data_IF_370813910409
#
_entry.id   IF_370813910409
#
_cell.length_a   1.000
_cell.length_b   1.000
_cell.length_c   1.000
_cell.angle_alpha   90.00
_cell.angle_beta   90.00
_cell.angle_gamma   90.00
#
_symmetry.space_group_name_H-M   'P 1'
#
loop_
_entity.id
_entity.type
_entity.pdbx_description
1 polymer ?
#
# COMPACT_ATOMS: atom_id res chain seq x y z
N UNK A 1 -1.92 19.11 -13.02
CA UNK A 1 -2.85 19.81 -14.49
C UNK A 1 -4.09 20.16 -13.64
N UNK A 2 -4.93 21.10 -13.33
CA UNK A 2 -6.17 21.95 -12.84
C UNK A 2 -6.95 21.44 -13.58
N UNK A 3 -7.68 20.91 -12.30
CA UNK A 3 -9.34 21.25 -13.33
C UNK A 3 -10.17 21.68 -13.35
N UNK A 4 -10.47 22.83 -14.36
CA UNK A 4 -11.26 23.56 -14.63
C UNK A 4 -12.46 22.61 -14.64
N UNK A 5 -13.72 23.80 -13.39
CA UNK A 5 -15.01 23.09 -13.59
C UNK A 5 -15.49 24.42 -14.34
N UNK A 6 -16.03 23.85 -15.37
CA UNK A 6 -16.96 24.34 -15.66
C UNK A 6 -18.75 24.64 -15.33
N UNK A 7 -19.05 25.17 -14.48
CA UNK A 7 -20.62 25.58 -13.77
C UNK A 7 -21.48 26.18 -15.04
N UNK A 8 -22.15 25.51 -15.51
CA UNK A 8 -22.83 25.78 -16.64
C UNK A 8 -23.84 26.35 -15.88
N UNK A 9 -24.44 27.97 -15.91
CA UNK A 9 -25.49 28.29 -15.10
C UNK A 9 -27.08 28.35 -16.09
N UNK A 10 -27.97 27.72 -15.74
CA UNK A 10 -29.05 28.12 -16.46
C UNK A 10 -29.68 28.91 -17.07
N UNK A 11 -30.15 29.13 -18.48
CA UNK A 11 -30.32 30.44 -19.63
C UNK A 11 -31.65 30.43 -19.66
N UNK A 12 -32.16 31.32 -18.80
CA UNK A 12 -33.73 31.59 -18.37
C UNK A 12 -34.34 32.01 -19.17
N UNK A 13 -35.06 31.63 -20.58
CA UNK A 13 -35.72 31.83 -21.70
C UNK A 13 -36.75 32.70 -21.42
N UNK A 14 -37.22 34.20 -21.22
CA UNK A 14 -38.16 35.01 -21.36
C UNK A 14 -39.23 34.75 -22.48
N UNK A 15 -40.43 34.75 -22.47
CA UNK A 15 -41.83 34.28 -22.82
C UNK A 15 -42.14 35.75 -23.34
N UNK A 16 -41.72 36.26 -24.78
CA UNK A 16 -42.49 37.40 -24.73
C UNK A 16 -43.90 36.97 -25.50
N UNK A 17 -44.83 37.70 -25.08
CA UNK A 17 -46.44 36.88 -25.49
C UNK A 17 -46.40 37.74 -26.46
N UNK A 18 -46.51 37.81 -27.62
CA UNK A 18 -47.33 38.46 -28.74
C UNK A 18 -48.72 37.91 -28.94
N UNK A 19 -49.61 39.38 -28.49
CA UNK A 19 -51.08 39.00 -28.48
C UNK A 19 -50.95 40.03 -30.04
N UNK A 20 -51.63 39.31 -31.09
CA UNK A 20 -51.82 39.73 -32.12
C UNK A 20 -53.40 40.21 -32.50
N UNK A 21 -54.21 41.15 -32.23
CA UNK A 21 -55.80 41.14 -32.29
C UNK A 21 -55.35 41.63 -34.36
N UNK A 22 -56.70 41.04 -34.95
CA UNK A 22 -56.53 41.41 -36.47
C UNK A 22 -58.27 41.82 -36.28
N UNK A 23 -59.07 42.94 -36.58
CA UNK A 23 -59.91 43.35 -36.60
C UNK A 23 -61.09 42.37 -38.06
N UNK A 24 -61.88 41.88 -38.25
CA UNK A 24 -63.31 41.70 -38.77
C UNK A 24 -63.09 42.57 -39.62
N UNK A 25 -62.67 42.51 -41.08
CA UNK A 25 -63.51 43.17 -42.54
C UNK A 25 -64.27 42.54 -42.76
N UNK A 26 -65.64 42.71 -42.43
CA UNK A 26 -66.90 42.24 -43.90
C UNK A 26 -66.70 43.18 -44.71
N UNK A 27 -65.94 42.10 -46.24
CA UNK A 27 -66.26 42.26 -47.39
C UNK A 27 -67.62 41.91 -47.68
N UNK A 28 -68.49 42.51 -47.92
CA UNK A 28 -69.77 42.33 -48.89
C UNK A 28 -69.73 42.42 -50.24
N UNK A 29 -69.26 41.28 -51.22
CA UNK A 29 -69.26 41.00 -52.85
C UNK A 29 -70.49 40.55 -52.84
N UNK A 30 -71.00 41.70 -53.70
CA UNK A 30 -72.43 41.32 -54.66
C UNK A 30 -72.01 40.93 -55.82
N UNK A 31 -72.85 39.70 -56.20
CA UNK A 31 -72.66 39.22 -57.66
C UNK A 31 -73.96 39.34 -57.96
N UNK A 32 -73.94 39.85 -59.23
CA UNK A 32 -75.64 39.76 -60.13
C UNK A 32 -75.37 38.35 -60.79
N UNK A 33 -76.38 38.06 -60.75
CA UNK A 33 -76.73 36.54 -61.02
C UNK A 33 -77.51 36.35 -62.22
N UNK A 34 -77.15 35.93 -63.61
CA UNK A 34 -78.23 34.94 -64.75
C UNK A 34 -77.16 34.10 -65.75
N UNK A 35 -76.09 35.12 -66.00
CA UNK A 35 -75.43 34.02 -66.81
C UNK A 35 -74.15 32.99 -65.79
N UNK A 36 -74.66 33.15 -64.66
CA UNK A 36 -73.73 32.49 -63.40
C UNK A 36 -74.34 31.24 -63.05
N UNK A 37 -75.61 30.95 -63.04
CA UNK A 37 -76.38 29.86 -62.70
C UNK A 37 -75.96 28.57 -63.35
N UNK A 38 -75.44 28.27 -64.81
CA UNK A 38 -74.98 27.21 -65.15
C UNK A 38 -73.86 27.21 -64.85
N UNK A 39 -72.69 28.07 -64.64
CA UNK A 39 -71.57 28.34 -64.60
C UNK A 39 -71.27 27.62 -62.67
N UNK A 40 -72.24 27.89 -62.34
CA UNK A 40 -72.36 27.90 -60.53
C UNK A 40 -72.87 26.81 -60.22
N UNK A 41 -73.25 25.83 -61.19
CA UNK A 41 -74.12 24.20 -60.70
C UNK A 41 -72.69 23.58 -61.28
N UNK A 42 -72.12 23.56 -61.84
CA UNK A 42 -70.80 22.75 -62.59
C UNK A 42 -69.66 23.47 -61.72
N UNK A 43 -69.31 25.26 -61.18
CA UNK A 43 -68.33 25.26 -60.52
C UNK A 43 -68.62 24.72 -58.99
N UNK A 44 -69.80 24.07 -58.62
CA UNK A 44 -70.58 23.56 -57.40
C UNK A 44 -70.44 21.99 -57.42
N UNK A 45 -70.58 21.51 -58.20
CA UNK A 45 -70.09 20.46 -58.66
C UNK A 45 -68.96 19.98 -58.23
N UNK A 46 -68.15 20.92 -58.98
CA UNK A 46 -66.24 20.76 -58.88
C UNK A 46 -66.14 21.23 -57.52
N UNK A 47 -66.55 22.23 -56.71
CA UNK A 47 -66.21 22.62 -55.27
C UNK A 47 -66.72 21.75 -54.82
N UNK A 48 -67.98 20.62 -54.34
CA UNK A 48 -68.58 19.50 -53.63
C UNK A 48 -67.16 18.67 -54.29
N UNK A 49 -67.12 18.26 -55.24
CA UNK A 49 -65.62 17.01 -54.95
C UNK A 49 -64.42 17.20 -54.55
N UNK A 50 -64.08 18.45 -54.88
CA UNK A 50 -63.02 18.86 -54.18
C UNK A 50 -63.05 19.04 -52.33
N UNK A 51 -64.27 19.59 -52.04
CA UNK A 51 -64.33 19.23 -50.85
C UNK A 51 -64.10 17.62 -50.03
N UNK A 52 -64.65 17.24 -50.87
CA UNK A 52 -64.94 15.53 -50.68
C UNK A 52 -63.72 14.65 -50.78
N UNK A 53 -62.19 15.13 -51.65
CA UNK A 53 -61.24 14.49 -51.89
C UNK A 53 -60.09 15.11 -50.67
N UNK A 54 -60.91 16.48 -50.39
CA UNK A 54 -59.64 17.39 -49.31
C UNK A 54 -60.19 16.90 -47.90
N UNK A 55 -61.60 16.10 -47.90
CA UNK A 55 -61.73 15.79 -46.25
C UNK A 55 -61.26 14.71 -46.79
N UNK A 56 -61.23 13.23 -47.58
CA UNK A 56 -60.71 12.17 -47.89
C UNK A 56 -58.89 12.47 -47.61
N UNK A 57 -58.14 13.02 -48.01
CA UNK A 57 -56.87 13.02 -47.70
C UNK A 57 -56.64 13.47 -46.77
N UNK A 58 -57.78 14.99 -45.97
CA UNK A 58 -57.28 14.93 -44.29
C UNK A 58 -57.05 13.51 -43.39
N UNK A 59 -58.08 12.69 -43.95
CA UNK A 59 -58.51 11.65 -42.85
C UNK A 59 -57.59 10.39 -43.21
N UNK A 60 -56.62 10.56 -44.75
CA UNK A 60 -55.66 9.36 -44.57
C UNK A 60 -54.16 9.94 -44.56
N UNK A 61 -54.04 11.72 -44.17
CA UNK A 61 -52.75 12.25 -42.79
C UNK A 61 -53.25 11.73 -42.11
N UNK A 62 -54.53 12.07 -41.04
CA UNK A 62 -54.90 11.41 -40.04
C UNK A 62 -54.59 10.32 -39.46
N UNK A 63 -54.85 9.23 -40.41
CA UNK A 63 -54.44 7.85 -40.19
C UNK A 63 -52.56 7.88 -40.47
N UNK A 64 -52.08 8.12 -41.65
CA UNK A 64 -50.92 8.18 -41.43
C UNK A 64 -49.96 8.79 -40.46
N UNK A 65 -50.51 9.46 -39.68
CA UNK A 65 -49.89 10.31 -38.53
C UNK A 65 -50.03 9.71 -37.02
N UNK A 66 -51.10 8.62 -37.03
CA UNK A 66 -51.40 7.63 -35.77
C UNK A 66 -50.62 6.60 -35.77
N UNK A 67 -50.17 6.13 -37.02
CA UNK A 67 -49.22 4.90 -37.76
C UNK A 67 -48.15 5.39 -37.08
N UNK A 68 -47.63 6.91 -37.78
CA UNK A 68 -46.02 7.34 -37.30
C UNK A 68 -45.69 7.69 -35.89
N UNK A 69 -47.20 7.65 -35.42
CA UNK A 69 -46.55 8.24 -33.64
C UNK A 69 -46.70 7.01 -32.48
N UNK A 70 -47.19 5.85 -33.52
CA UNK A 70 -46.82 4.76 -32.96
C UNK A 70 -46.09 3.82 -33.04
N UNK A 71 -45.24 3.82 -34.44
CA UNK A 71 -43.86 3.63 -34.78
C UNK A 71 -42.74 4.10 -33.81
N UNK A 72 -43.08 5.72 -33.92
CA UNK A 72 -42.08 5.86 -33.35
C UNK A 72 -41.74 5.61 -32.31
N UNK A 73 -43.58 5.01 -30.80
CA UNK A 73 -43.56 4.84 -29.50
C UNK A 73 -43.15 3.57 -29.54
N UNK A 74 -43.37 2.46 -30.42
CA UNK A 74 -42.49 1.10 -30.72
C UNK A 74 -41.13 1.19 -30.77
N UNK A 75 -40.67 2.04 -31.04
CA UNK A 75 -39.14 2.41 -31.46
C UNK A 75 -38.26 2.34 -30.53
N UNK A 76 -38.99 3.56 -29.59
CA UNK A 76 -38.86 3.93 -28.14
C UNK A 76 -39.23 3.08 -27.39
N UNK A 77 -39.85 2.22 -27.20
CA UNK A 77 -40.16 1.28 -26.13
C UNK A 77 -39.20 -0.03 -25.93
N UNK A 78 -38.63 -0.32 -28.03
CA UNK A 78 -37.58 -1.21 -27.65
C UNK A 78 -36.56 -0.29 -27.42
N UNK A 79 -35.96 0.82 -27.91
CA UNK A 79 -34.79 1.51 -27.18
C UNK A 79 -34.94 1.39 -25.73
N UNK A 80 -35.95 1.86 -25.08
CA UNK A 80 -35.94 1.60 -23.22
C UNK A 80 -35.53 0.16 -22.79
N UNK A 81 -36.64 -0.96 -23.96
CA UNK A 81 -36.03 -2.17 -23.18
C UNK A 81 -34.64 -2.74 -23.41
N UNK A 82 -33.79 -1.95 -24.30
CA UNK A 82 -32.53 -2.56 -24.63
C UNK A 82 -31.78 -2.05 -23.37
N UNK A 83 -31.84 -0.71 -23.33
CA UNK A 83 -31.20 -0.07 -21.98
C UNK A 83 -31.20 -0.93 -20.72
N UNK A 84 -32.22 -1.33 -20.33
CA UNK A 84 -32.42 -1.51 -19.11
C UNK A 84 -31.92 -3.00 -19.51
N UNK A 85 -32.46 -3.86 -20.45
CA UNK A 85 -31.16 -4.54 -20.53
C UNK A 85 -30.09 -5.03 -20.63
N UNK A 86 -29.25 -4.03 -20.85
CA UNK A 86 -27.75 -3.54 -20.86
C UNK A 86 -27.15 -3.45 -19.20
N UNK A 87 -28.22 -2.58 -18.74
CA UNK A 87 -28.07 -1.64 -17.13
C UNK A 87 -28.42 -3.11 -16.58
N UNK A 88 -29.25 -4.22 -16.74
CA UNK A 88 -29.36 -5.27 -15.96
C UNK A 88 -28.06 -6.14 -15.81
N UNK A 89 -27.52 -6.52 -17.66
CA UNK A 89 -25.94 -7.41 -17.75
C UNK A 89 -24.94 -6.58 -17.04
N UNK A 90 -24.57 -5.39 -16.64
CA UNK A 90 -23.77 -4.52 -16.57
C UNK A 90 -24.14 -4.93 -14.79
N UNK A 91 -25.08 -4.31 -14.15
CA UNK A 91 -25.34 -4.92 -12.85
C UNK A 91 -24.71 -5.93 -12.12
N UNK A 92 -25.31 -7.42 -13.20
CA UNK A 92 -24.90 -8.71 -12.68
C UNK A 92 -23.68 -8.97 -13.25
N UNK A 93 -22.79 -8.44 -13.97
CA UNK A 93 -21.33 -8.47 -14.17
C UNK A 93 -20.77 -7.81 -12.98
N UNK A 94 -21.19 -6.53 -12.45
CA UNK A 94 -20.68 -5.64 -11.11
C UNK A 94 -20.95 -6.81 -10.14
N UNK A 95 -21.62 -7.07 -9.76
CA UNK A 95 -22.30 -8.36 -8.76
C UNK A 95 -21.30 -9.52 -8.34
N UNK A 96 -20.75 -10.01 -9.93
CA UNK A 96 -19.91 -11.22 -9.82
C UNK A 96 -18.51 -10.20 -9.75
N UNK A 97 -18.09 -9.55 -10.35
CA UNK A 97 -16.66 -9.19 -9.84
C UNK A 97 -16.23 -8.90 -8.27
N UNK A 98 -17.52 -8.44 -7.73
CA UNK A 98 -17.65 -8.44 -6.05
C UNK A 98 -17.40 -9.46 -5.35
N UNK A 99 -18.24 -10.59 -6.13
CA UNK A 99 -18.59 -12.05 -5.49
C UNK A 99 -16.76 -12.47 -5.43
N UNK A 100 -16.14 -13.11 -6.72
CA UNK A 100 -15.10 -12.85 -7.17
C UNK A 100 -14.20 -12.26 -5.79
N UNK A 101 -14.07 -10.98 -5.88
CA UNK A 101 -13.13 -9.70 -5.05
C UNK A 101 -13.25 -10.73 -3.48
N UNK A 102 -14.84 -10.99 -2.88
CA UNK A 102 -15.21 -11.42 -1.50
C UNK A 102 -14.20 -12.50 -1.40
N UNK A 103 -14.31 -13.62 -2.56
CA UNK A 103 -14.13 -15.15 -2.76
C UNK A 103 -11.87 -14.68 -2.05
N UNK A 104 -11.51 -13.94 -2.92
CA UNK A 104 -10.08 -13.77 -3.00
C UNK A 104 -9.92 -12.95 -1.97
N UNK A 105 -10.88 -12.23 -0.85
CA UNK A 105 -10.30 -12.25 0.17
C UNK A 105 -10.68 -12.88 1.27
N UNK A 106 -11.20 -13.73 1.03
CA UNK A 106 -11.50 -15.04 2.07
C UNK A 106 -10.25 -15.72 2.09
N UNK A 107 -9.84 -15.96 0.81
CA UNK A 107 -8.52 -16.82 0.35
C UNK A 107 -7.51 -16.15 1.13
N UNK A 108 -6.94 -15.09 0.72
CA UNK A 108 -6.18 -14.67 1.45
C UNK A 108 -6.26 -14.17 3.10
N UNK A 109 -7.58 -14.13 3.87
CA UNK A 109 -7.28 -14.47 5.13
C UNK A 109 -6.75 -15.58 5.84
N UNK A 110 -7.75 -16.73 4.70
CA UNK A 110 -6.91 -18.00 5.40
C UNK A 110 -5.28 -18.05 5.14
N UNK A 111 -4.86 -17.41 4.17
CA UNK A 111 -3.54 -17.59 3.61
C UNK A 111 -2.75 -16.85 5.04
N UNK A 112 -2.77 -15.62 5.17
CA UNK A 112 -2.54 -14.84 6.17
C UNK A 112 -2.37 -15.48 8.12
N UNK A 113 -3.70 -16.40 8.00
CA UNK A 113 -3.85 -17.16 9.18
C UNK A 113 -3.12 -18.15 9.41
N UNK A 114 -2.80 -19.08 8.08
CA UNK A 114 -1.29 -19.76 8.34
C UNK A 114 -0.11 -19.36 8.56
N UNK A 115 0.16 -18.38 7.58
CA UNK A 115 1.30 -17.79 7.87
C UNK A 115 1.56 -17.13 9.52
N UNK A 116 0.61 -16.75 9.85
CA UNK A 116 1.09 -16.21 11.41
C UNK A 116 0.80 -17.41 12.16
N UNK A 117 0.38 -18.74 12.09
CA UNK A 117 0.04 -19.69 12.94
C UNK A 117 1.59 -20.06 12.38
N UNK A 118 2.10 -20.73 11.53
CA UNK A 118 3.65 -20.80 11.44
C UNK A 118 4.67 -19.92 12.02
N UNK A 119 4.44 -18.83 12.23
CA UNK A 119 5.33 -17.71 12.85
C UNK A 119 5.18 -17.76 14.19
N UNK A 120 3.87 -17.87 14.44
CA UNK A 120 3.81 -18.02 16.16
C UNK A 120 4.57 -19.83 16.82
N UNK A 121 4.46 -20.53 15.84
CA UNK A 121 5.32 -21.82 15.96
C UNK A 121 6.87 -22.05 15.68
N UNK A 122 6.80 -21.09 14.59
CA UNK A 122 8.75 -20.66 14.74
C UNK A 122 9.08 -19.97 15.72
N UNK A 123 8.26 -18.83 16.66
CA UNK A 123 8.79 -18.10 17.99
C UNK A 123 8.69 -18.60 19.04
N UNK A 124 7.75 -19.67 19.05
CA UNK A 124 7.28 -20.99 20.45
C UNK A 124 8.80 -21.25 20.18
N UNK A 125 9.63 -22.24 19.14
CA UNK A 125 10.75 -22.55 19.11
C UNK A 125 11.76 -22.33 19.48
N UNK A 126 11.84 -20.95 18.83
CA UNK A 126 13.17 -20.23 19.41
C UNK A 126 13.36 -19.75 20.79
N UNK A 127 12.30 -19.54 21.04
CA UNK A 127 12.04 -19.31 23.06
C UNK A 127 12.23 -20.91 23.28
N UNK A 128 11.64 -21.58 23.17
CA UNK A 128 12.13 -23.05 23.63
C UNK A 128 13.65 -23.11 23.81
N UNK A 129 14.23 -23.10 22.90
CA UNK A 129 15.64 -23.16 22.43
C UNK A 129 16.29 -22.37 23.13
N UNK A 130 16.45 -21.23 23.28
CA UNK A 130 16.85 -20.11 24.24
C UNK A 130 16.33 -20.02 25.85
N UNK A 131 15.58 -20.95 25.97
CA UNK A 131 15.46 -21.40 27.42
C UNK A 131 16.17 -22.29 27.75
N UNK A 132 16.53 -23.57 26.95
CA UNK A 132 17.40 -24.59 26.83
C UNK A 132 18.63 -24.18 27.66
N UNK A 133 19.39 -23.32 26.17
CA UNK A 133 20.63 -22.16 26.36
C UNK A 133 20.80 -21.38 27.19
N UNK A 134 19.41 -20.75 28.00
CA UNK A 134 19.95 -20.25 29.44
C UNK A 134 20.05 -21.12 30.89
N UNK A 135 19.36 -22.53 30.52
CA UNK A 135 19.57 -23.46 31.23
C UNK A 135 21.18 -23.80 31.63
N UNK A 136 21.39 -24.46 30.39
CA UNK A 136 22.90 -24.92 30.31
C UNK A 136 23.99 -23.79 31.04
N UNK A 137 23.72 -22.49 30.30
CA UNK A 137 24.67 -21.46 30.51
C UNK A 137 24.64 -21.33 32.37
N UNK A 138 23.67 -21.27 32.76
CA UNK A 138 23.49 -21.45 34.32
C UNK A 138 24.27 -22.54 34.89
N UNK A 139 23.84 -23.68 34.40
CA UNK A 139 24.39 -24.93 35.52
C UNK A 139 25.88 -24.77 35.06
N UNK A 140 26.65 -24.54 34.05
CA UNK A 140 28.09 -23.77 33.95
C UNK A 140 28.54 -23.12 34.55
N UNK A 141 27.61 -21.68 34.67
CA UNK A 141 28.21 -20.53 36.04
C UNK A 141 28.28 -21.53 37.16
N UNK A 142 26.99 -21.89 37.86
CA UNK A 142 26.97 -22.66 38.93
C UNK A 142 27.81 -23.85 39.23
N UNK A 143 28.72 -24.93 38.17
CA UNK A 143 29.56 -25.92 38.11
C UNK A 143 30.84 -24.93 38.55
N UNK A 144 31.40 -23.93 37.64
CA UNK A 144 32.44 -22.90 38.33
C UNK A 144 32.20 -22.21 39.61
N UNK A 145 31.13 -21.91 40.03
CA UNK A 145 31.49 -21.44 41.53
C UNK A 145 31.43 -22.38 42.40
N UNK A 146 30.60 -23.38 42.08
CA UNK A 146 30.63 -24.52 43.27
C UNK A 146 32.29 -24.95 43.14
N UNK A 147 33.24 -25.02 41.90
CA UNK A 147 34.55 -25.14 41.87
C UNK A 147 35.42 -24.26 43.18
N UNK A 148 34.78 -22.54 42.69
CA UNK A 148 35.61 -21.90 42.98
C UNK A 148 35.37 -21.49 44.56
N UNK A 149 34.07 -22.24 45.13
CA UNK A 149 34.03 -21.95 46.87
C UNK A 149 34.62 -23.48 47.13
N UNK A 150 34.69 -24.27 46.61
CA UNK A 150 35.47 -25.81 47.15
C UNK A 150 36.77 -25.08 47.61
N UNK A 151 37.50 -24.56 45.97
CA UNK A 151 38.74 -24.43 45.94
C UNK A 151 38.96 -23.37 47.24
N UNK A 152 38.40 -22.12 47.77
CA UNK A 152 38.12 -21.07 48.82
C UNK A 152 38.00 -22.15 50.03
N UNK A 153 37.19 -23.27 50.05
CA UNK A 153 36.99 -24.13 51.35
C UNK A 153 38.21 -24.38 51.58
N UNK A 154 38.73 -25.06 50.57
CA UNK A 154 40.29 -25.73 51.06
C UNK A 154 41.52 -24.48 51.24
N UNK A 155 41.31 -23.51 51.01
CA UNK A 155 42.68 -22.48 51.08
C UNK A 155 41.99 -21.66 52.55
N UNK A 156 40.69 -21.82 52.75
CA UNK A 156 40.44 -21.30 54.43
C UNK A 156 41.02 -22.19 55.41
N UNK A 157 41.06 -23.69 55.23
CA UNK A 157 41.97 -24.25 55.73
C UNK A 157 43.35 -23.53 56.09
N UNK A 158 43.90 -23.24 55.31
CA UNK A 158 45.15 -22.52 55.26
C UNK A 158 45.13 -21.15 56.04
N UNK A 159 44.04 -20.24 56.43
CA UNK A 159 44.09 -19.49 56.34
C UNK A 159 44.53 -19.41 58.19
N UNK A 160 45.59 -17.63 58.61
CA UNK A 160 45.91 -17.79 59.76
C UNK A 160 44.46 -17.34 61.04
N UNK A 161 43.96 -18.31 61.83
CA UNK A 161 43.13 -18.14 63.22
C UNK A 161 44.36 -17.38 64.49
N UNK A 162 43.30 -17.14 64.92
CA UNK A 162 43.98 -16.42 66.52
C UNK A 162 44.67 -17.83 66.88
N UNK A 163 44.32 -18.94 67.03
CA UNK A 163 44.78 -20.19 67.09
C UNK A 163 46.58 -20.65 66.54
N UNK A 164 46.72 -19.95 65.47
CA UNK A 164 47.96 -20.39 64.73
C UNK A 164 48.91 -18.99 64.58
N UNK A 165 48.33 -18.26 65.49
CA UNK A 165 49.17 -16.90 64.55
C UNK A 165 50.39 -17.15 65.14
N UNK A 166 50.49 -17.64 66.12
CA UNK A 166 52.35 -17.40 66.83
C UNK A 166 53.16 -18.23 66.02
N UNK A 167 52.24 -19.94 65.36
CA UNK A 167 53.10 -20.01 64.21
C UNK A 167 53.44 -19.92 62.82
N UNK A 168 52.57 -19.38 62.31
CA UNK A 168 52.58 -18.88 61.16
C UNK A 168 53.46 -17.59 61.05
N UNK A 169 53.36 -16.39 62.44
CA UNK A 169 54.22 -15.55 61.57
C UNK A 169 56.34 -15.53 62.23
N UNK A 170 56.31 -16.85 62.05
CA UNK A 170 58.25 -16.83 62.92
C UNK A 170 58.30 -16.78 61.15
N UNK A 171 60.17 -16.47 61.22
CA UNK A 171 60.83 -15.84 60.47
C UNK A 171 60.91 -16.54 58.99
N UNK A 172 61.29 -18.12 59.94
CA UNK A 172 61.25 -19.29 58.88
C UNK A 172 59.96 -19.29 57.98
N UNK A 173 59.10 -18.92 58.38
CA UNK A 173 57.57 -19.46 57.81
C UNK A 173 57.66 -18.17 56.39
N UNK A 174 57.78 -16.90 56.64
CA UNK A 174 58.14 -15.40 56.19
C UNK A 174 59.25 -15.78 55.04
N UNK A 175 60.54 -16.50 55.04
CA UNK A 175 61.32 -16.77 54.20
C UNK A 175 61.07 -17.39 52.72
N UNK A 176 60.60 -18.73 53.56
CA UNK A 176 60.53 -20.00 52.55
C UNK A 176 59.03 -20.35 52.25
N UNK A 177 58.35 -18.94 52.52
CA UNK A 177 56.67 -19.33 52.02
C UNK A 177 56.66 -19.26 50.54
N UNK A 178 55.77 -20.35 50.39
CA UNK A 178 55.48 -20.67 48.51
C UNK A 178 54.97 -19.35 47.81
N UNK A 179 54.45 -18.79 48.47
CA UNK A 179 53.55 -17.41 47.42
C UNK A 179 54.97 -16.09 47.45
N UNK A 180 55.98 -15.78 48.20
CA UNK A 180 57.08 -15.17 47.59
C UNK A 180 58.08 -15.50 46.95
N UNK A 181 58.06 -16.96 46.63
CA UNK A 181 58.48 -17.73 45.97
C UNK A 181 58.31 -17.70 44.38
N UNK A 182 56.94 -18.11 44.44
CA UNK A 182 55.76 -18.24 42.80
C UNK A 182 55.69 -16.85 42.50
N UNK A 183 55.38 -15.67 43.38
CA UNK A 183 55.86 -14.21 42.78
C UNK A 183 56.65 -13.75 42.45
N UNK A 184 57.94 -14.05 42.39
CA UNK A 184 58.96 -13.69 41.72
C UNK A 184 59.42 -14.67 40.63
N UNK A 185 59.10 -16.02 40.54
CA UNK A 185 58.78 -16.43 39.23
C UNK A 185 57.51 -16.83 37.94
N UNK A 186 56.14 -15.96 38.44
CA UNK A 186 55.42 -16.11 37.94
C UNK A 186 54.72 -14.72 36.89
N UNK A 187 55.79 -13.36 37.31
CA UNK A 187 55.43 -12.69 36.64
C UNK A 187 55.80 -12.96 34.49
N UNK A 188 54.63 -13.40 34.03
CA UNK A 188 54.46 -14.02 32.84
C UNK A 188 53.63 -12.61 32.06
N UNK A 189 54.29 -11.82 31.63
CA UNK A 189 53.52 -11.16 30.79
C UNK A 189 52.60 -11.50 29.42
N UNK A 190 52.36 -12.90 29.27
CA UNK A 190 51.63 -13.52 28.39
C UNK A 190 50.06 -13.57 29.40
N UNK A 191 49.77 -14.36 30.62
CA UNK A 191 49.24 -13.62 31.52
C UNK A 191 48.12 -12.40 31.70
N UNK A 192 48.85 -11.66 31.92
CA UNK A 192 47.91 -10.52 31.87
C UNK A 192 47.46 -10.28 30.58
N UNK A 193 46.15 -10.93 30.67
CA UNK A 193 45.04 -11.05 29.75
C UNK A 193 43.77 -9.69 30.25
N UNK A 194 44.08 -8.16 29.98
CA UNK A 194 43.12 -8.06 30.19
C UNK A 194 43.78 -6.18 30.61
N UNK A 195 43.18 -5.62 29.18
CA UNK A 195 43.35 -4.21 29.18
C UNK A 195 44.75 -3.43 28.60
N UNK A 196 45.72 -3.15 29.42
CA UNK A 196 46.61 -2.43 29.24
C UNK A 196 48.13 -2.40 28.10
N UNK A 197 48.07 -4.15 28.51
CA UNK A 197 48.97 -4.52 27.35
C UNK A 197 48.44 -4.63 26.04
N UNK A 198 47.01 -4.89 25.51
CA UNK A 198 46.53 -5.05 24.36
C UNK A 198 46.28 -3.51 24.11
N UNK A 199 45.99 -2.68 24.41
CA UNK A 199 46.19 -0.84 23.69
C UNK A 199 47.47 -0.83 23.73
N UNK A 200 48.38 -1.20 23.31
CA UNK A 200 49.82 -0.26 23.53
C UNK A 200 49.88 -1.44 22.57
N UNK A 201 49.58 -2.37 22.11
CA UNK A 201 49.92 -3.48 21.45
C UNK A 201 48.79 -3.22 19.93
N UNK A 202 47.47 -2.48 20.34
CA UNK A 202 46.78 -2.03 19.05
C UNK A 202 47.25 -0.82 18.54
N UNK A 203 48.07 0.36 20.07
CA UNK A 203 48.56 1.28 18.82
C UNK A 203 49.62 1.19 18.12
N UNK A 204 50.69 0.22 18.81
CA UNK A 204 51.65 -0.28 17.96
C UNK A 204 51.43 -0.40 16.79
N UNK A 205 50.41 -1.17 16.43
CA UNK A 205 50.08 -1.68 14.83
C UNK A 205 48.92 -0.52 14.34
N UNK A 206 48.27 0.30 15.10
CA UNK A 206 48.16 1.36 14.11
C UNK A 206 48.99 2.46 13.99
N UNK A 207 49.91 2.26 12.60
CA UNK A 207 50.61 3.10 12.16
C UNK A 207 49.84 4.61 11.93
N UNK A 208 50.51 6.10 12.58
CA UNK A 208 50.36 7.13 12.43
C UNK A 208 49.45 7.47 11.18
N UNK A 209 48.06 8.48 11.20
CA UNK A 209 48.19 8.45 9.63
C UNK A 209 48.61 9.91 9.15
N UNK A 210 48.92 9.38 8.09
CA UNK A 210 50.24 10.22 7.12
C UNK A 210 51.69 9.72 7.09
N UNK A 211 51.87 8.63 7.33
CA UNK A 211 53.15 7.97 6.93
C UNK A 211 52.95 6.41 5.97
N UNK A 212 52.62 6.83 4.82
CA UNK A 212 52.28 5.92 3.74
C UNK A 212 54.15 5.45 3.29
N UNK A 213 54.42 4.34 3.75
CA UNK A 213 56.01 3.82 2.99
C UNK A 213 55.80 3.70 1.55
N UNK A 214 56.62 4.17 0.85
CA UNK A 214 56.57 3.94 -0.46
C UNK A 214 56.47 2.69 -1.63
N UNK A 215 56.11 1.20 -0.28
CA UNK A 215 55.62 -0.01 -0.67
C UNK A 215 54.82 -0.54 -1.21
N UNK A 216 53.54 0.50 -0.79
CA UNK A 216 52.14 0.11 -0.53
C UNK A 216 51.46 0.26 -1.74
N UNK A 217 51.78 1.47 -2.69
CA UNK A 217 51.14 1.94 -3.67
C UNK A 217 51.45 1.10 -4.49
N UNK A 218 51.96 0.25 -4.81
CA UNK A 218 52.47 -1.12 -5.77
C UNK A 218 51.09 -1.79 -5.95
N UNK A 219 50.74 -2.41 -4.26
CA UNK A 219 49.60 -3.48 -3.76
C UNK A 219 48.11 -2.67 -4.32
N UNK A 220 48.20 -1.41 -4.36
CA UNK A 220 46.98 -0.98 -4.42
C UNK A 220 46.18 -0.67 -5.61
N UNK A 221 47.58 -0.30 -6.49
CA UNK A 221 47.10 -0.32 -7.87
C UNK A 221 46.62 -1.45 -8.63
N UNK A 222 47.32 -2.47 -7.88
CA UNK A 222 47.17 -3.91 -8.62
C UNK A 222 45.42 -4.29 -8.53
N UNK A 223 45.12 -3.79 -7.30
CA UNK A 223 43.53 -4.31 -7.22
C UNK A 223 43.16 -3.39 -8.07
N UNK A 224 43.00 -2.31 -7.95
CA UNK A 224 42.19 -1.37 -8.73
C UNK A 224 41.82 -2.15 -10.39
N UNK A 225 43.47 -2.80 -10.96
CA UNK A 225 43.03 -2.96 -12.54
C UNK A 225 42.50 -4.10 -12.39
N UNK A 226 41.99 -4.89 -11.48
CA UNK A 226 41.57 -6.66 -11.80
C UNK A 226 39.96 -6.31 -11.54
N UNK A 227 39.34 -5.08 -11.46
CA UNK A 227 37.57 -4.94 -11.48
C UNK A 227 37.02 -4.33 -12.70
N UNK A 228 37.53 -4.45 -13.83
CA UNK A 228 37.24 -3.65 -14.77
C UNK A 228 37.06 -4.31 -16.41
N UNK A 229 37.24 -5.57 -15.65
CA UNK A 229 36.95 -6.72 -16.96
C UNK A 229 35.38 -7.73 -16.38
N UNK A 230 34.58 -7.62 -16.36
CA UNK A 230 33.61 -8.87 -16.80
C UNK A 230 32.05 -7.65 -16.65
N UNK A 231 31.94 -7.32 -18.16
CA UNK A 231 30.22 -8.12 -18.64
C UNK A 231 29.23 -7.80 -18.07
N UNK A 232 28.61 -6.97 -19.57
CA UNK A 232 27.06 -6.52 -19.17
C UNK A 232 26.01 -7.64 -19.13
N UNK A 233 24.54 -7.63 -18.55
CA UNK A 233 23.68 -7.77 -19.05
C UNK A 233 22.15 -6.94 -18.37
N UNK A 234 21.64 -6.18 -18.33
CA UNK A 234 20.59 -5.66 -19.49
C UNK A 234 19.23 -5.87 -18.11
N UNK A 235 17.80 -4.90 -18.52
CA UNK A 235 17.16 -4.99 -17.92
C UNK A 235 16.73 -4.13 -16.78
N UNK A 236 16.48 -3.35 -17.11
CA UNK A 236 15.17 -2.11 -16.32
C UNK A 236 14.28 -2.91 -15.97
N UNK A 237 13.72 -1.89 -14.30
CA UNK A 237 12.56 -2.15 -13.64
C UNK A 237 12.78 -1.12 -12.63
N UNK A 238 12.53 0.05 -12.61
CA UNK A 238 12.13 1.07 -11.82
C UNK A 238 11.00 0.69 -11.37
N UNK A 239 10.23 0.44 -10.10
CA UNK A 239 9.35 0.37 -9.38
C UNK A 239 9.61 1.46 -7.77
N UNK A 240 9.52 2.38 -8.12
CA UNK A 240 8.84 3.72 -7.86
C UNK A 240 8.62 3.33 -5.75
N UNK A 241 8.94 3.03 -4.72
CA UNK A 241 8.34 2.30 -3.39
C UNK A 241 8.72 4.06 -2.76
N UNK A 242 8.11 4.81 -2.78
CA UNK A 242 8.12 6.22 -1.87
C UNK A 242 7.27 5.97 -0.09
N UNK A 243 8.16 5.06 0.81
CA UNK A 243 7.20 4.90 1.97
C UNK A 243 7.75 5.99 2.66
N UNK A 244 6.89 7.12 2.74
CA UNK A 244 6.80 8.31 3.41
C UNK A 244 5.73 8.15 5.07
N UNK A 245 6.68 8.09 5.84
CA UNK A 245 6.47 7.43 7.10
C UNK A 245 5.32 8.82 7.52
N UNK A 246 4.25 8.49 7.89
CA UNK A 246 3.82 9.28 8.84
C UNK A 246 2.60 8.73 9.47
N UNK A 247 3.45 9.32 10.80
CA UNK A 247 2.91 9.02 12.41
C UNK A 247 1.79 9.35 13.00
N UNK A 248 0.46 8.70 13.22
CA UNK A 248 -0.37 9.09 13.87
C UNK A 248 -0.71 8.71 14.82
N UNK A 249 -0.91 9.49 16.05
CA UNK A 249 -1.18 9.04 17.24
C UNK A 249 -2.53 8.78 17.76
N UNK A 250 -2.66 8.02 18.95
CA UNK A 250 -4.07 7.78 19.07
C UNK A 250 -4.16 8.57 20.50
N UNK A 251 -5.35 9.95 19.56
CA UNK A 251 -6.07 10.44 20.73
C UNK A 251 -7.14 9.77 21.71
N UNK A 252 -6.95 9.66 23.00
CA UNK A 252 -7.41 9.06 24.03
C UNK A 252 -8.48 10.13 24.87
N UNK A 253 -9.84 9.88 24.88
CA UNK A 253 -10.96 10.59 25.71
C UNK A 253 -11.88 9.09 25.81
N UNK A 254 -12.34 8.36 26.89
CA UNK A 254 -12.80 9.07 28.33
C UNK A 254 -13.85 10.35 28.20
N UNK A 255 -15.07 9.29 27.74
CA UNK A 255 -16.09 9.90 28.79
C UNK A 255 -17.29 8.82 28.42
#
# INVERSE_FOLDING_TARGET
MVALHFRRLPVMISRVGISAAAKSGALTRALSTSAAAAATEASATETYSFVKSRKAYRQEIALLRKDFIEEEKRRQEKLARDAEAQRLKIMKAKAARLEIKRQQQAIRAKEVAREKAIHDEKVRTYFEEKVVVRQERSAVVERRREALVASLRQQSHKWTTEENYAEKLKEDVFIYSPQQISSRGSFDPSSTSGSAVSWLEKLQRMKPAGVYDSSDEAAASAVASAADEEDATDASNDDNTDSSSDASKPTKEEE
#
